data_IF_880691961223
#
_entry.id   IF_880691961223
#
_cell.length_a   1.000
_cell.length_b   1.000
_cell.length_c   1.000
_cell.angle_alpha   90.00
_cell.angle_beta   90.00
_cell.angle_gamma   90.00
#
_symmetry.space_group_name_H-M   'P 1'
#
loop_
_entity.id
_entity.type
_entity.pdbx_description
1 polymer ?
#
# COMPACT_ATOMS: atom_id res chain seq x y z
N UNK A 1 4.85 -0.34 2.86
CA UNK A 1 3.71 -1.19 1.60
C UNK A 1 2.27 -0.73 2.89
N UNK A 2 1.27 -0.51 2.76
CA UNK A 2 0.26 -0.29 3.17
C UNK A 2 -0.87 -1.21 2.91
N UNK A 3 -1.34 -2.02 3.78
CA UNK A 3 -2.40 -3.06 3.78
C UNK A 3 -3.79 -3.18 4.53
N UNK A 4 -4.68 -3.36 3.24
CA UNK A 4 -5.81 -3.35 4.39
C UNK A 4 -6.03 -4.82 4.98
N UNK A 5 -5.96 -4.95 6.63
CA UNK A 5 -6.42 -5.90 7.08
C UNK A 5 -7.12 -5.88 8.21
N UNK A 6 -8.67 -6.07 7.59
CA UNK A 6 -9.48 -6.23 8.51
C UNK A 6 -10.44 -5.01 9.23
N UNK A 7 -10.06 -4.39 10.69
CA UNK A 7 -10.48 -3.36 11.17
C UNK A 7 -8.85 -1.97 10.81
N UNK A 8 -7.62 -2.65 10.85
CA UNK A 8 -6.82 -2.30 10.78
C UNK A 8 -5.89 -1.89 9.35
N UNK A 9 -4.70 -1.43 9.30
CA UNK A 9 -4.04 -1.05 7.99
C UNK A 9 -2.70 -1.80 8.62
N UNK A 10 -2.20 -2.80 7.58
CA UNK A 10 -0.25 -3.23 8.21
C UNK A 10 0.20 -2.08 7.16
N UNK A 11 0.96 -1.53 7.84
CA UNK A 11 2.27 -0.80 7.58
C UNK A 11 3.58 -1.38 7.88
N UNK A 12 4.28 -1.69 6.69
CA UNK A 12 5.51 -2.49 6.28
C UNK A 12 6.52 -1.68 5.62
N UNK A 13 7.74 -1.16 6.64
CA UNK A 13 8.28 -0.40 6.34
C UNK A 13 9.75 -1.49 6.09
N UNK A 14 10.77 -1.04 5.31
CA UNK A 14 12.31 -1.68 5.39
C UNK A 14 12.45 -2.12 6.79
N UNK A 15 12.34 -1.51 7.78
CA UNK A 15 12.86 -1.89 9.09
C UNK A 15 12.00 -2.94 9.63
N UNK A 16 10.58 -2.96 9.78
CA UNK A 16 9.59 -2.89 10.90
C UNK A 16 8.39 -2.81 10.36
N UNK A 17 7.20 -3.99 10.53
CA UNK A 17 5.90 -3.84 10.40
C UNK A 17 4.98 -3.17 11.77
N UNK A 18 4.07 -2.41 11.53
CA UNK A 18 2.92 -1.98 12.45
C UNK A 18 1.78 -1.78 12.14
N UNK A 19 0.58 -1.90 12.69
CA UNK A 19 -0.89 -1.95 12.76
C UNK A 19 -1.45 -0.89 13.21
N UNK A 20 -2.10 0.38 12.37
CA UNK A 20 -2.48 1.14 12.56
C UNK A 20 -3.68 1.08 12.15
N UNK A 21 -4.43 1.65 13.00
CA UNK A 21 -6.21 1.86 12.77
C UNK A 21 -6.80 3.05 11.99
N UNK A 22 -6.10 3.20 10.64
CA UNK A 22 -6.53 3.99 9.49
C UNK A 22 -6.91 2.87 8.52
N UNK A 23 -8.21 3.45 7.50
CA UNK A 23 -9.12 2.64 6.46
C UNK A 23 -7.54 2.98 5.12
N UNK A 24 -7.72 2.20 3.92
CA UNK A 24 -7.01 2.59 3.10
C UNK A 24 -7.35 3.85 2.65
N UNK A 25 -8.59 4.18 2.40
CA UNK A 25 -9.32 5.71 2.00
C UNK A 25 -8.81 6.45 2.30
N UNK A 26 -8.37 6.92 4.05
CA UNK A 26 -8.39 7.88 4.79
C UNK A 26 -6.95 8.29 4.22
N UNK A 27 -5.69 6.91 4.25
CA UNK A 27 -4.65 6.99 3.89
C UNK A 27 -4.15 7.27 2.15
N UNK A 28 -5.22 6.87 1.57
CA UNK A 28 -5.44 8.15 0.03
C UNK A 28 -5.57 9.01 -0.13
N UNK A 29 -6.42 10.08 0.50
CA UNK A 29 -6.44 10.98 0.86
C UNK A 29 -5.23 11.97 1.63
N UNK A 30 -4.69 11.23 2.45
CA UNK A 30 -3.44 12.01 3.10
C UNK A 30 -2.19 11.79 2.54
N UNK A 31 -2.08 10.73 1.96
CA UNK A 31 -0.68 10.34 1.49
C UNK A 31 -0.59 10.92 -0.11
N UNK A 32 0.53 11.58 -0.83
CA UNK A 32 1.07 11.99 -1.55
C UNK A 32 0.91 11.29 -3.20
N UNK A 33 -0.04 11.39 -3.72
CA UNK A 33 -0.07 10.10 -4.89
C UNK A 33 0.56 10.17 -5.96
N UNK A 34 1.74 11.01 -6.18
CA UNK A 34 3.24 11.10 -7.03
C UNK A 34 4.24 9.80 -6.24
N UNK A 35 3.98 10.09 -4.79
CA UNK A 35 4.70 8.71 -3.72
C UNK A 35 3.87 7.53 -3.98
N UNK A 36 2.70 7.75 -3.41
CA UNK A 36 2.06 6.15 -3.03
C UNK A 36 0.97 6.30 -3.79
N UNK A 37 1.11 4.85 -4.47
CA UNK A 37 0.32 4.27 -5.57
C UNK A 37 -0.51 3.51 -4.87
N UNK A 38 -1.73 3.31 -5.31
CA UNK A 38 -2.88 2.82 -5.11
C UNK A 38 -2.57 1.00 -6.03
N UNK A 39 -2.21 -0.06 -5.95
CA UNK A 39 -2.00 -1.09 -6.59
C UNK A 39 -3.04 -2.13 -6.58
N UNK A 40 -3.64 -1.97 -5.46
CA UNK A 40 -5.41 -2.73 -5.26
C UNK A 40 -5.86 -2.27 -4.23
N UNK A 41 -7.31 -2.17 -4.39
CA UNK A 41 -8.16 -1.77 -3.65
C UNK A 41 -8.07 -1.39 -1.75
N UNK A 42 -7.48 -2.72 -1.72
CA UNK A 42 -6.70 -2.45 0.10
C UNK A 42 -5.18 -2.58 0.13
N UNK A 43 -4.73 -2.06 -0.68
CA UNK A 43 -2.86 -1.73 -0.89
C UNK A 43 -2.78 -0.49 -1.49
N UNK A 44 -1.72 0.21 -0.95
CA UNK A 44 -1.23 1.29 -1.24
C UNK A 44 0.59 1.02 -0.97
N UNK A 45 1.34 1.34 -2.26
CA UNK A 45 2.70 1.31 -2.32
C UNK A 45 3.74 2.54 -2.19
N UNK A 46 5.02 2.42 -1.95
CA UNK A 46 5.69 3.62 -1.81
C UNK A 46 6.39 3.44 -3.49
N UNK A 47 6.02 4.60 -4.06
CA UNK A 47 6.92 4.47 -5.56
C UNK A 47 8.64 4.21 -5.54
N UNK A 48 9.14 5.44 -4.72
CA UNK A 48 10.22 4.91 -4.36
C UNK A 48 11.20 3.96 -3.79
N UNK A 49 10.08 2.58 -2.67
CA UNK A 49 10.36 1.85 -2.55
C UNK A 49 10.42 0.40 -3.43
N UNK A 50 9.79 0.77 -4.70
CA UNK A 50 9.39 -0.27 -5.84
C UNK A 50 11.00 -0.79 -6.68
N UNK A 51 11.78 -1.63 -6.28
CA UNK A 51 12.73 -2.13 -6.82
C UNK A 51 12.51 -3.06 -7.90
N UNK A 52 11.34 -3.81 -8.07
CA UNK A 52 11.14 -4.42 -9.68
C UNK A 52 9.04 -4.61 -9.67
N UNK A 53 9.01 -3.94 -10.41
CA UNK A 53 7.73 -4.33 -11.00
C UNK A 53 6.99 -5.69 -12.11
N UNK A 54 6.89 -6.85 -11.43
CA UNK A 54 6.42 -7.67 -12.29
C UNK A 54 4.46 -7.09 -13.18
N UNK A 55 4.43 -7.51 -13.99
CA UNK A 55 3.07 -7.25 -14.61
C UNK A 55 2.77 -8.73 -14.92
N UNK A 56 1.84 -9.65 -13.75
CA UNK A 56 1.89 -10.98 -14.50
C UNK A 56 0.38 -10.11 -15.17
N UNK A 57 0.53 -10.89 -16.50
CA UNK A 57 -0.65 -10.85 -16.98
C UNK A 57 -1.59 -12.29 -17.02
N UNK A 58 -2.98 -12.30 -16.02
CA UNK A 58 -3.35 -13.00 -16.05
C UNK A 58 -4.81 -12.55 -16.41
N UNK A 59 -4.87 -12.55 -17.76
CA UNK A 59 -6.21 -12.57 -18.46
C UNK A 59 -6.51 -13.73 -18.09
N UNK A 60 -8.08 -14.01 -17.97
CA UNK A 60 -9.20 -15.14 -18.05
C UNK A 60 -9.90 -14.88 -17.23
#
# INVERSE_FOLDING_TARGET
MFKAEDKYTLVITAKNESLIRKTIKDLEDELDPDKFWKIHRGTIVNVASILKISRSMTGR
#
